data_IF_201926219685
#
_entry.id   IF_201926219685
#
_cell.length_a   1.000
_cell.length_b   1.000
_cell.length_c   1.000
_cell.angle_alpha   90.00
_cell.angle_beta   90.00
_cell.angle_gamma   90.00
#
_symmetry.space_group_name_H-M   'P 1'
#
loop_
_entity.id
_entity.type
_entity.pdbx_description
1 polymer ?
#
# COMPACT_ATOMS: atom_id res chain seq x y z
N UNK A 1 54.06 1.70 45.34
CA UNK A 1 52.00 1.99 45.77
C UNK A 1 52.42 2.39 44.07
N UNK A 2 51.33 1.43 43.08
CA UNK A 2 49.91 1.24 43.25
C UNK A 2 49.18 1.99 42.76
N UNK A 3 48.55 2.10 41.93
CA UNK A 3 47.55 2.39 40.71
C UNK A 3 47.71 4.02 39.51
N UNK A 4 47.25 4.43 38.94
CA UNK A 4 45.70 3.93 38.18
C UNK A 4 46.46 3.98 36.78
N UNK A 5 46.03 3.30 36.11
CA UNK A 5 45.66 3.15 34.57
C UNK A 5 44.32 4.04 34.50
N UNK A 6 44.73 4.77 33.57
CA UNK A 6 43.49 5.41 32.78
C UNK A 6 43.30 5.32 31.30
N UNK A 7 42.50 4.64 31.17
CA UNK A 7 42.23 4.67 29.23
C UNK A 7 40.88 5.41 29.53
N UNK A 8 40.87 6.70 28.42
CA UNK A 8 39.90 7.56 28.63
C UNK A 8 39.23 6.65 27.05
N UNK A 9 38.43 5.97 27.35
CA UNK A 9 37.21 5.13 26.70
C UNK A 9 36.40 6.02 25.93
N UNK A 10 36.40 6.59 24.82
CA UNK A 10 35.62 7.76 23.94
C UNK A 10 34.63 6.60 23.14
N UNK A 11 33.75 6.27 24.13
CA UNK A 11 32.42 5.28 23.12
C UNK A 11 31.81 6.32 22.74
N UNK A 12 31.96 6.63 21.48
CA UNK A 12 30.58 8.01 21.09
C UNK A 12 29.58 7.11 20.71
N UNK A 13 28.88 6.74 21.28
CA UNK A 13 27.54 6.06 20.87
C UNK A 13 26.20 7.26 20.54
N UNK A 14 26.52 7.52 19.15
CA UNK A 14 25.79 8.17 18.94
C UNK A 14 24.21 7.20 18.46
N UNK A 15 23.53 6.73 18.95
CA UNK A 15 22.31 6.27 19.27
C UNK A 15 20.85 6.93 17.93
N UNK A 16 21.46 7.18 17.16
CA UNK A 16 20.26 8.24 16.18
C UNK A 16 19.27 7.50 16.34
N UNK A 17 18.21 7.74 17.31
CA UNK A 17 16.86 7.26 17.40
C UNK A 17 16.36 7.75 15.97
N UNK A 18 16.52 6.93 15.15
CA UNK A 18 16.22 6.69 13.98
C UNK A 18 14.31 6.09 14.07
N UNK A 19 12.77 7.24 14.78
CA UNK A 19 11.69 6.73 14.62
C UNK A 19 11.21 7.66 13.94
N UNK A 20 11.51 8.06 12.70
CA UNK A 20 10.24 9.05 12.13
C UNK A 20 10.97 9.15 10.73
N UNK A 21 11.27 7.96 10.22
CA UNK A 21 11.79 7.91 8.80
C UNK A 21 11.07 6.98 7.68
N UNK A 22 10.44 5.94 8.46
CA UNK A 22 9.71 5.30 7.78
C UNK A 22 8.50 5.08 7.12
N UNK A 23 8.92 5.03 5.74
CA UNK A 23 7.80 5.83 4.59
C UNK A 23 6.29 4.39 4.92
N UNK A 24 5.52 5.08 4.77
CA UNK A 24 4.12 4.17 4.29
C UNK A 24 3.88 2.98 4.33
N UNK A 25 4.48 2.98 3.32
CA UNK A 25 5.02 1.36 2.76
C UNK A 25 5.98 0.53 3.96
N UNK A 26 6.63 0.82 4.57
CA UNK A 26 7.61 0.36 5.51
C UNK A 26 6.62 0.16 6.60
N UNK A 27 5.95 1.03 7.32
CA UNK A 27 4.94 1.02 8.19
C UNK A 27 3.91 -0.15 7.76
N UNK A 28 3.17 -0.23 7.00
CA UNK A 28 2.50 -1.18 6.35
C UNK A 28 2.60 -2.02 5.16
N UNK A 29 3.22 -3.23 5.24
CA UNK A 29 3.35 -4.02 4.40
C UNK A 29 2.30 -4.69 3.42
N UNK A 30 0.73 -4.87 4.06
CA UNK A 30 -0.13 -5.12 3.47
C UNK A 30 -0.60 -3.89 2.21
N UNK A 31 -0.45 -2.86 2.40
CA UNK A 31 -0.53 -1.69 1.52
C UNK A 31 0.84 -1.81 0.37
N UNK A 32 1.47 -2.58 1.00
CA UNK A 32 2.99 -2.22 -0.26
C UNK A 32 2.57 -3.66 -1.04
N UNK A 33 1.72 -4.79 -0.51
CA UNK A 33 1.73 -6.14 -1.23
C UNK A 33 0.65 -5.80 -2.21
N UNK A 34 -0.59 -5.00 -1.80
CA UNK A 34 -1.80 -4.66 -2.33
C UNK A 34 -0.63 -3.56 -3.43
N UNK A 35 -0.37 -2.36 -4.01
CA UNK A 35 0.54 -1.90 -4.48
C UNK A 35 1.19 -2.88 -5.57
N UNK A 36 2.12 -3.63 -5.08
CA UNK A 36 3.00 -4.75 -5.88
C UNK A 36 2.15 -4.91 -6.64
N UNK A 37 0.71 -5.63 -6.18
CA UNK A 37 0.09 -6.11 -8.14
C UNK A 37 -0.64 -5.28 -8.69
N UNK A 38 -1.42 -3.94 -7.97
CA UNK A 38 -1.95 -3.05 -8.73
C UNK A 38 -1.02 -2.34 -9.55
N UNK A 39 0.22 -2.25 -9.52
CA UNK A 39 1.52 -1.55 -10.15
C UNK A 39 1.80 -2.09 -11.30
N UNK A 40 1.68 -3.78 -10.79
CA UNK A 40 2.04 -4.98 -11.88
C UNK A 40 0.48 -5.17 -13.11
N UNK A 41 -0.67 -4.67 -13.03
CA UNK A 41 -1.50 -4.98 -13.74
C UNK A 41 -2.54 -3.52 -14.35
N UNK A 42 -1.68 -2.33 -13.27
CA UNK A 42 -1.95 -0.89 -13.62
C UNK A 42 -1.69 -0.19 -15.06
N UNK A 43 0.27 -0.07 -15.01
CA UNK A 43 0.90 0.06 -15.81
C UNK A 43 0.89 -0.36 -16.89
N UNK A 44 0.50 -2.11 -17.39
CA UNK A 44 0.56 -2.57 -18.59
C UNK A 44 -0.86 -1.84 -19.21
N UNK A 45 -1.92 -1.80 -18.20
CA UNK A 45 -3.10 -1.35 -18.84
C UNK A 45 -3.32 0.30 -19.53
N UNK A 46 -1.98 1.00 -18.51
CA UNK A 46 -2.05 1.93 -19.78
C UNK A 46 -0.92 2.21 -21.10
N UNK A 47 -0.61 1.30 -20.91
CA UNK A 47 -0.51 0.90 -22.82
C UNK A 47 -1.01 0.11 -23.25
N UNK A 48 -2.48 0.24 -22.65
CA UNK A 48 -3.04 -1.09 -23.77
C UNK A 48 -3.60 -2.64 -23.31
N UNK A 49 -2.37 -3.15 -22.44
CA UNK A 49 -2.16 -4.37 -22.07
C UNK A 49 -3.09 -4.86 -21.09
N UNK A 50 -4.08 -5.26 -21.25
CA UNK A 50 -5.09 -5.37 -20.09
C UNK A 50 -5.49 -7.27 -19.25
N UNK A 51 -4.17 -7.85 -20.56
CA UNK A 51 -3.77 -9.73 -20.01
C UNK A 51 -3.48 -9.75 -18.45
N UNK A 52 -3.28 -8.59 -17.76
CA UNK A 52 -2.19 -8.85 -16.93
C UNK A 52 -3.84 -8.68 -15.44
N UNK A 53 -4.68 -7.74 -16.32
CA UNK A 53 -5.66 -7.74 -15.00
C UNK A 53 -6.81 -8.50 -15.36
N UNK A 54 -6.97 -9.02 -16.43
CA UNK A 54 -7.99 -10.00 -16.71
C UNK A 54 -7.72 -11.51 -16.02
N UNK A 55 -6.46 -11.55 -15.87
CA UNK A 55 -5.84 -13.05 -15.40
C UNK A 55 -5.61 -12.63 -13.74
N UNK A 56 -5.48 -11.88 -13.18
CA UNK A 56 -5.02 -11.56 -11.88
C UNK A 56 -6.01 -10.53 -11.08
N UNK A 57 -7.58 -10.19 -11.46
CA UNK A 57 -8.40 -9.30 -11.26
C UNK A 57 -9.27 -10.53 -9.23
N UNK A 58 -9.05 -11.44 -9.64
CA UNK A 58 -9.38 -12.12 -8.24
C UNK A 58 -7.76 -11.65 -7.07
N UNK A 59 -6.46 -12.13 -7.38
CA UNK A 59 -5.83 -11.47 -6.48
C UNK A 59 -5.57 -9.97 -5.91
N UNK A 60 -6.27 -9.74 -6.90
CA UNK A 60 -6.23 -7.87 -6.72
C UNK A 60 -7.97 -7.81 -5.22
N UNK A 61 -8.24 -8.72 -5.41
CA UNK A 61 -9.89 -8.71 -4.50
C UNK A 61 -8.78 -9.27 -2.99
N UNK A 62 -7.95 -10.60 -3.22
CA UNK A 62 -7.42 -11.16 -1.81
C UNK A 62 -6.34 -9.98 -1.41
N UNK A 63 -5.84 -9.65 -2.23
CA UNK A 63 -5.03 -8.17 -1.36
C UNK A 63 -5.94 -7.16 -0.96
N UNK A 64 -7.04 -6.33 -1.70
CA UNK A 64 -7.51 -5.20 -0.96
C UNK A 64 -8.50 -6.03 0.16
N UNK A 65 -8.87 -7.54 0.34
CA UNK A 65 -9.32 -7.90 1.83
C UNK A 65 -8.26 -8.52 2.55
N UNK A 66 -7.01 -8.48 2.09
CA UNK A 66 -6.34 -8.48 3.05
C UNK A 66 -6.24 -6.80 4.24
N UNK A 67 -5.95 -6.13 3.72
CA UNK A 67 -6.10 -4.87 4.13
C UNK A 67 -7.01 -4.75 5.43
N UNK A 68 -7.97 -5.29 5.99
CA UNK A 68 -8.86 -5.26 6.56
C UNK A 68 -8.66 -6.36 8.21
N UNK A 69 -7.47 -7.26 7.62
CA UNK A 69 -7.66 -8.58 8.33
C UNK A 69 -6.16 -8.36 8.88
N UNK A 70 -5.20 -7.73 8.22
CA UNK A 70 -3.53 -7.56 8.70
C UNK A 70 -3.64 -6.37 9.51
N UNK A 71 -2.98 -6.03 9.99
CA UNK A 71 -2.46 -5.24 11.15
C UNK A 71 -1.96 -4.09 10.32
N UNK A 72 -3.24 -3.00 10.58
CA UNK A 72 -3.11 -1.72 9.97
C UNK A 72 -2.50 -1.27 10.87
N UNK A 73 -1.53 -0.04 11.04
CA UNK A 73 -0.74 0.51 11.85
C UNK A 73 -1.64 1.92 12.37
N UNK A 74 -1.72 2.10 13.89
CA UNK A 74 -2.64 2.50 14.70
C UNK A 74 -2.38 3.81 14.30
N UNK A 75 -1.73 4.85 13.61
CA UNK A 75 -1.52 6.32 12.94
C UNK A 75 -2.76 5.92 11.75
N UNK A 76 -2.47 4.87 10.63
CA UNK A 76 -3.78 4.69 9.54
C UNK A 76 -5.34 4.67 10.01
N UNK A 77 -5.04 3.83 11.24
CA UNK A 77 -6.72 3.17 11.95
C UNK A 77 -7.69 4.92 11.75
N UNK A 78 -7.69 5.75 10.83
CA UNK A 78 -8.65 6.68 11.07
C UNK A 78 -9.61 6.22 10.21
N UNK A 79 -11.19 7.11 10.59
CA UNK A 79 -12.65 6.48 10.08
C UNK A 79 -12.28 6.52 8.60
N UNK A 80 -11.47 7.72 8.00
CA UNK A 80 -11.53 8.26 6.59
C UNK A 80 -10.47 7.15 5.94
N UNK A 81 -9.01 6.81 6.12
CA UNK A 81 -8.48 5.63 6.03
C UNK A 81 -9.44 4.48 5.82
N UNK A 82 -9.92 3.70 7.05
CA UNK A 82 -10.78 2.71 7.12
C UNK A 82 -12.26 2.73 6.10
N UNK A 83 -12.91 3.72 5.47
CA UNK A 83 -13.83 4.26 4.81
C UNK A 83 -13.47 3.80 3.05
N UNK A 84 -12.07 4.76 3.46
CA UNK A 84 -11.33 4.28 2.27
C UNK A 84 -10.96 2.84 1.54
N UNK A 85 -10.19 2.19 2.69
CA UNK A 85 -10.19 0.46 2.55
C UNK A 85 -11.62 0.02 2.34
N UNK A 86 -12.81 0.53 2.28
CA UNK A 86 -13.87 -0.37 2.34
C UNK A 86 -14.55 0.03 1.19
N UNK A 87 -14.23 1.26 -0.06
CA UNK A 87 -14.47 1.43 -1.29
C UNK A 87 -13.26 0.71 -1.46
N UNK A 88 -11.87 0.33 -1.15
CA UNK A 88 -10.94 0.07 -2.53
C UNK A 88 -11.72 -2.01 -2.48
N UNK A 89 -11.46 -2.28 -1.60
CA UNK A 89 -12.73 -3.37 -1.40
C UNK A 89 -13.82 -3.78 -2.30
N UNK A 90 -14.94 -2.71 -2.13
CA UNK A 90 -15.78 -2.84 -2.96
C UNK A 90 -15.69 -3.00 -4.16
N UNK A 91 -14.52 -1.64 -4.66
CA UNK A 91 -14.02 -1.51 -6.39
C UNK A 91 -13.38 -2.87 -7.02
N UNK A 92 -12.52 -3.04 -6.23
CA UNK A 92 -12.31 -4.74 -6.13
C UNK A 92 -12.58 -5.90 -6.91
N UNK A 93 -13.89 -6.07 -5.68
CA UNK A 93 -14.68 -6.71 -6.09
C UNK A 93 -15.90 -6.69 -7.51
N UNK A 94 -16.28 -5.18 -7.49
CA UNK A 94 -16.36 -4.49 -8.74
C UNK A 94 -15.55 -5.02 -10.43
N UNK A 95 -14.36 -4.88 -10.02
CA UNK A 95 -13.94 -4.84 -10.94
C UNK A 95 -13.54 -6.48 -11.82
N UNK A 96 -13.42 -7.54 -10.46
CA UNK A 96 -13.25 -8.94 -11.03
C UNK A 96 -14.80 -9.26 -11.49
N UNK A 97 -15.60 -8.80 -10.96
CA UNK A 97 -16.68 -9.50 -11.60
C UNK A 97 -16.85 -8.71 -12.96
N UNK A 98 -16.94 -7.48 -13.17
CA UNK A 98 -16.31 -6.78 -15.08
C UNK A 98 -15.90 -7.58 -15.50
N UNK A 99 -14.62 -8.08 -15.01
CA UNK A 99 -13.58 -9.19 -15.89
C UNK A 99 -14.04 -10.50 -15.90
N UNK A 100 -15.02 -11.28 -15.25
CA UNK A 100 -15.51 -12.65 -15.13
C UNK A 100 -16.25 -12.56 -16.11
N UNK A 101 -16.97 -11.28 -16.38
CA UNK A 101 -18.40 -11.18 -17.18
C UNK A 101 -17.88 -10.79 -18.52
N UNK A 102 -16.64 -10.49 -19.02
CA UNK A 102 -15.64 -10.09 -20.18
C UNK A 102 -16.26 -8.80 -20.62
N UNK A 103 -16.08 -8.13 -19.79
CA UNK A 103 -16.49 -6.50 -19.52
C UNK A 103 -15.48 -6.02 -20.86
N UNK A 104 -15.93 -5.07 -21.04
CA UNK A 104 -15.37 -4.30 -22.58
C UNK A 104 -13.67 -3.74 -22.17
N UNK A 105 -12.80 -3.90 -23.13
CA UNK A 105 -11.47 -2.96 -22.81
C UNK A 105 -11.38 -1.94 -21.79
N UNK A 106 -12.12 -1.41 -22.76
CA UNK A 106 -12.81 0.63 -21.73
C UNK A 106 -13.20 0.44 -20.65
N UNK A 107 -14.18 -0.43 -20.12
CA UNK A 107 -15.05 -0.77 -18.95
C UNK A 107 -13.86 -1.33 -18.20
N UNK A 108 -13.35 -1.44 -18.34
CA UNK A 108 -12.54 -2.56 -17.18
C UNK A 108 -11.20 -1.64 -17.09
N UNK A 109 -10.30 -1.04 -17.84
CA UNK A 109 -9.29 0.31 -17.77
C UNK A 109 -10.29 1.39 -17.03
N UNK A 110 -11.38 1.82 -17.50
CA UNK A 110 -11.81 2.91 -16.43
C UNK A 110 -11.74 2.37 -14.95
N UNK A 111 -12.55 0.73 -14.63
CA UNK A 111 -12.85 0.42 -13.47
C UNK A 111 -11.24 -0.02 -12.72
N UNK A 112 -10.73 -0.27 -13.35
CA UNK A 112 -8.95 -0.56 -12.63
C UNK A 112 -8.38 1.19 -12.32
N UNK A 113 -8.48 2.10 -13.17
CA UNK A 113 -8.42 3.51 -13.11
C UNK A 113 -9.00 3.79 -11.98
N UNK A 114 -10.43 3.38 -11.80
CA UNK A 114 -10.87 4.00 -10.59
C UNK A 114 -10.44 3.16 -9.07
N UNK A 115 -10.11 2.16 -9.31
CA UNK A 115 -9.35 1.40 -8.66
C UNK A 115 -8.12 2.14 -7.86
N UNK A 116 -7.38 2.40 -8.61
CA UNK A 116 -5.85 2.95 -8.62
C UNK A 116 -6.15 4.41 -8.06
N UNK A 117 -7.21 4.89 -8.34
CA UNK A 117 -7.39 6.24 -7.59
C UNK A 117 -7.90 5.83 -6.05
N UNK A 118 -8.26 5.28 -5.88
CA UNK A 118 -8.97 4.94 -4.71
C UNK A 118 -7.47 4.43 -3.49
N UNK A 119 -6.62 3.82 -4.38
CA UNK A 119 -5.27 3.22 -3.48
C UNK A 119 -4.01 4.79 -3.46
N UNK A 120 -4.47 5.26 -4.13
CA UNK A 120 -4.16 7.13 -4.08
C UNK A 120 -4.41 7.53 -2.95
N UNK A 121 -5.79 7.61 -2.82
CA UNK A 121 -6.43 8.42 -1.70
C UNK A 121 -6.36 7.78 -0.50
N UNK A 122 -5.86 6.44 -0.20
CA UNK A 122 -5.46 5.46 1.08
C UNK A 122 -4.26 6.24 1.22
N UNK A 123 -3.12 5.93 0.23
CA UNK A 123 -2.12 6.23 0.88
C UNK A 123 -1.49 8.01 1.07
N UNK A 124 -2.46 8.69 0.16
CA UNK A 124 -2.21 10.42 0.55
C UNK A 124 -2.91 10.31 2.24
N UNK A 125 -4.06 9.99 2.57
CA UNK A 125 -4.50 10.14 4.10
C UNK A 125 -3.47 9.49 4.82
N UNK A 126 -2.50 8.35 4.79
CA UNK A 126 -1.37 8.32 4.93
C UNK A 126 -0.27 9.17 5.12
N UNK A 127 -0.15 10.33 4.27
CA UNK A 127 0.69 11.37 4.21
C UNK A 127 0.48 12.19 5.21
N UNK A 128 1.64 12.94 5.97
CA UNK A 128 1.86 13.34 6.81
C UNK A 128 1.83 15.07 6.50
N UNK A 129 1.95 15.61 4.72
CA UNK A 129 1.87 16.59 3.83
C UNK A 129 0.31 16.35 3.48
N UNK A 130 -0.76 17.08 4.45
CA UNK A 130 -2.07 17.87 4.43
C UNK A 130 -1.61 19.29 3.11
N UNK A 131 -1.73 19.29 1.84
CA UNK A 131 -1.88 20.69 1.46
C UNK A 131 -3.04 20.95 1.32
#
# INVERSE_FOLDING_TARGET
MKFLKFLPVLFFFLVVSNLSAQTTFEKWPAIKTFHGVMSQTFHPAEEGDLNPIKTRSEEIIQKANALSKEAIPAEFKTPAILASIKKLQEGAKGLDKLVKAKGSDEATLKSLTALHDVFHEIVGLCSEEKH
#
